data_IF_260797084248
#
_entry.id   IF_260797084248
#
_cell.length_a   1.000
_cell.length_b   1.000
_cell.length_c   1.000
_cell.angle_alpha   90.00
_cell.angle_beta   90.00
_cell.angle_gamma   90.00
#
_symmetry.space_group_name_H-M   'P 1'
#
loop_
_entity.id
_entity.type
_entity.pdbx_description
1 polymer ?
#
# COMPACT_ATOMS: atom_id res chain seq x y z
N UNK A 1 -73.28 59.63 23.83
CA UNK A 1 -74.21 60.08 22.78
C UNK A 1 -74.15 59.23 22.23
N UNK A 2 -75.37 58.59 21.38
CA UNK A 2 -75.92 57.97 19.72
C UNK A 2 -75.18 56.50 19.46
N UNK A 3 -75.14 55.38 19.37
CA UNK A 3 -75.06 54.15 18.77
C UNK A 3 -75.30 54.21 17.45
N UNK A 4 -74.63 53.56 16.38
CA UNK A 4 -75.55 52.72 15.11
C UNK A 4 -74.10 51.75 14.93
N UNK A 5 -74.00 50.58 13.96
CA UNK A 5 -75.56 49.78 13.43
C UNK A 5 -74.96 48.38 13.70
N UNK A 6 -75.48 47.12 13.82
CA UNK A 6 -75.31 45.76 13.99
C UNK A 6 -75.88 45.05 12.40
N UNK A 7 -75.15 44.34 11.81
CA UNK A 7 -75.51 43.64 10.79
C UNK A 7 -75.16 42.07 11.05
N UNK A 8 -75.60 41.19 10.60
CA UNK A 8 -75.78 39.57 10.99
C UNK A 8 -74.44 38.94 9.92
N UNK A 9 -74.20 37.69 10.17
CA UNK A 9 -73.20 37.35 9.68
C UNK A 9 -73.79 35.87 8.60
N UNK A 10 -72.83 35.66 7.68
CA UNK A 10 -73.31 34.64 6.62
C UNK A 10 -72.71 33.62 7.20
N UNK A 11 -73.18 32.10 7.37
CA UNK A 11 -72.61 31.07 7.95
C UNK A 11 -71.87 30.20 6.72
N UNK A 12 -70.76 29.98 6.81
CA UNK A 12 -70.16 29.01 5.50
C UNK A 12 -69.91 27.37 6.41
N UNK A 13 -70.36 25.85 5.91
CA UNK A 13 -70.42 25.22 7.02
C UNK A 13 -69.01 24.57 6.94
N UNK A 14 -68.59 24.34 8.41
CA UNK A 14 -67.28 24.56 8.88
C UNK A 14 -66.44 22.69 8.40
N UNK A 15 -66.95 22.02 7.62
CA UNK A 15 -66.44 20.34 7.47
C UNK A 15 -65.28 20.40 5.79
N UNK A 16 -65.14 21.51 5.67
CA UNK A 16 -63.59 22.24 4.99
C UNK A 16 -62.42 22.13 5.71
N UNK A 17 -62.69 22.57 6.99
CA UNK A 17 -61.90 23.10 7.91
C UNK A 17 -61.09 22.01 8.30
N UNK A 18 -61.65 21.20 9.11
CA UNK A 18 -61.32 19.76 9.27
C UNK A 18 -60.42 18.85 9.33
N UNK A 19 -61.00 18.24 7.82
CA UNK A 19 -60.26 17.97 6.89
C UNK A 19 -58.66 18.23 6.54
N UNK A 20 -58.86 19.44 6.20
CA UNK A 20 -57.54 20.05 5.85
C UNK A 20 -56.77 20.11 6.99
N UNK A 21 -56.91 20.53 8.15
CA UNK A 21 -56.09 20.93 9.00
C UNK A 21 -55.77 19.08 9.58
N UNK A 22 -56.36 18.32 9.19
CA UNK A 22 -55.77 16.76 9.46
C UNK A 22 -54.95 16.23 8.59
N UNK A 23 -54.64 16.71 7.06
CA UNK A 23 -54.52 16.54 6.20
C UNK A 23 -52.76 16.96 6.25
N UNK A 24 -53.05 18.69 6.69
CA UNK A 24 -51.99 19.28 6.84
C UNK A 24 -50.97 18.90 8.11
N UNK A 25 -51.85 18.64 8.94
CA UNK A 25 -51.24 18.46 10.36
C UNK A 25 -50.26 16.71 9.89
N UNK A 26 -50.82 15.57 9.19
CA UNK A 26 -49.97 14.59 8.67
C UNK A 26 -48.82 14.95 7.71
N UNK A 27 -49.00 15.84 6.92
CA UNK A 27 -47.97 16.24 6.31
C UNK A 27 -47.04 16.72 6.82
N UNK A 28 -47.24 17.53 7.78
CA UNK A 28 -45.98 18.38 8.52
C UNK A 28 -45.25 17.05 9.74
N UNK A 29 -46.14 15.96 9.95
CA UNK A 29 -45.61 14.87 10.80
C UNK A 29 -44.32 13.87 9.84
N UNK A 30 -45.34 13.62 8.96
CA UNK A 30 -44.23 13.27 7.57
C UNK A 30 -42.82 13.99 7.44
N UNK A 31 -42.87 15.16 7.30
CA UNK A 31 -41.78 16.01 6.92
C UNK A 31 -40.46 16.37 8.36
N UNK A 32 -41.54 16.17 9.61
CA UNK A 32 -40.37 15.86 10.11
C UNK A 32 -39.89 14.84 10.83
N UNK A 33 -40.39 13.70 10.33
CA UNK A 33 -40.22 12.51 10.95
C UNK A 33 -39.19 12.12 9.89
N UNK A 34 -39.19 12.76 8.49
CA UNK A 34 -38.23 12.36 7.13
C UNK A 34 -37.14 13.05 7.43
N UNK A 35 -36.82 14.55 7.75
CA UNK A 35 -35.70 15.18 8.18
C UNK A 35 -35.10 15.08 9.71
N UNK A 36 -35.71 13.90 10.67
CA UNK A 36 -35.34 13.84 11.68
C UNK A 36 -34.23 12.63 10.68
N UNK A 37 -34.92 11.15 9.86
CA UNK A 37 -34.16 10.49 9.42
C UNK A 37 -33.05 11.00 8.96
N UNK A 38 -32.97 12.20 8.15
CA UNK A 38 -32.10 12.09 6.79
C UNK A 38 -30.62 12.87 8.54
N UNK A 39 -31.14 13.47 9.75
CA UNK A 39 -30.53 14.31 10.86
C UNK A 39 -29.64 12.95 11.13
N UNK A 40 -30.52 12.00 11.36
CA UNK A 40 -29.59 10.85 11.78
C UNK A 40 -28.86 9.69 10.89
N UNK A 41 -29.28 9.72 9.23
CA UNK A 41 -28.52 9.29 8.27
C UNK A 41 -26.77 10.28 8.22
N UNK A 42 -26.94 11.30 8.26
CA UNK A 42 -26.09 12.32 7.89
C UNK A 42 -25.02 12.39 9.08
N UNK A 43 -25.75 12.22 10.51
CA UNK A 43 -24.55 12.20 11.76
C UNK A 43 -23.76 10.81 12.03
N UNK A 44 -24.54 9.84 11.48
CA UNK A 44 -23.43 8.52 11.17
C UNK A 44 -22.46 8.76 10.69
N UNK A 45 -22.07 9.46 9.43
CA UNK A 45 -20.99 9.47 8.73
C UNK A 45 -20.22 10.47 9.13
N UNK A 46 -20.49 11.28 9.95
CA UNK A 46 -19.76 12.21 10.93
C UNK A 46 -19.46 11.28 12.24
N UNK A 47 -19.87 10.19 12.64
CA UNK A 47 -19.67 9.39 14.04
C UNK A 47 -18.44 8.48 13.81
N UNK A 48 -17.89 8.69 12.42
CA UNK A 48 -16.52 7.58 12.88
C UNK A 48 -15.38 8.63 13.39
N UNK A 49 -15.53 8.61 14.71
CA UNK A 49 -14.24 9.16 15.44
C UNK A 49 -12.79 8.34 15.10
N UNK A 50 -12.05 9.34 14.52
CA UNK A 50 -10.59 8.63 14.14
C UNK A 50 -10.14 7.49 15.02
N UNK A 51 -10.06 6.27 14.59
CA UNK A 51 -9.54 5.01 14.96
C UNK A 51 -8.25 5.20 15.97
N UNK A 52 -8.13 5.40 16.95
CA UNK A 52 -7.32 5.67 17.92
C UNK A 52 -6.29 4.08 17.54
N UNK A 53 -5.12 4.62 16.77
CA UNK A 53 -4.11 3.74 16.61
C UNK A 53 -3.58 3.14 17.87
N UNK A 54 -3.65 1.76 17.96
CA UNK A 54 -3.08 1.38 19.09
C UNK A 54 -1.22 1.19 19.13
N UNK A 55 -0.78 1.50 20.17
CA UNK A 55 0.85 1.26 20.27
C UNK A 55 1.28 0.24 20.75
N UNK A 56 1.31 -1.21 20.07
CA UNK A 56 1.45 -2.48 20.70
C UNK A 56 2.87 -2.41 21.77
N UNK A 57 4.01 -1.54 21.40
CA UNK A 57 5.02 -1.36 22.35
C UNK A 57 4.59 -0.37 23.39
N UNK A 58 4.18 0.19 23.82
CA UNK A 58 3.51 0.94 24.93
C UNK A 58 4.31 0.54 26.31
N UNK A 59 3.80 -0.40 26.49
CA UNK A 59 3.90 -1.16 27.80
C UNK A 59 5.60 -1.99 27.93
N UNK A 60 5.77 -2.24 26.45
CA UNK A 60 7.16 -3.47 26.08
C UNK A 60 8.15 -2.71 27.11
N UNK A 61 8.96 -3.67 27.82
CA UNK A 61 9.90 -3.86 28.72
C UNK A 61 11.50 -4.57 27.82
N UNK A 62 10.98 -5.02 26.65
CA UNK A 62 12.13 -4.96 25.77
C UNK A 62 13.43 -4.79 25.49
N UNK A 63 14.33 -4.92 25.74
CA UNK A 63 16.18 -4.06 25.75
C UNK A 63 15.69 -3.30 24.49
N UNK A 64 15.95 -3.79 23.87
CA UNK A 64 15.65 -3.17 22.15
C UNK A 64 15.20 -1.67 22.37
N UNK A 65 13.85 -1.84 23.02
CA UNK A 65 12.68 -0.96 22.67
C UNK A 65 12.94 -0.17 23.63
N UNK A 66 13.26 -0.48 24.93
CA UNK A 66 13.71 0.86 26.07
C UNK A 66 15.10 1.21 25.50
N UNK A 67 15.46 0.67 24.88
CA UNK A 67 16.55 1.70 24.66
C UNK A 67 16.46 2.31 23.38
N UNK A 68 15.99 2.27 21.60
CA UNK A 68 15.82 2.61 20.70
C UNK A 68 14.47 3.48 20.69
N UNK A 69 14.03 3.60 22.31
CA UNK A 69 12.89 4.76 22.55
C UNK A 69 13.44 5.94 22.62
N UNK A 70 14.81 5.97 23.07
CA UNK A 70 15.34 7.50 23.57
C UNK A 70 16.76 7.73 22.12
N UNK A 71 17.18 6.63 21.45
CA UNK A 71 18.05 6.68 20.03
C UNK A 71 17.42 7.10 19.16
N UNK A 72 16.33 6.02 19.02
CA UNK A 72 15.57 6.17 17.35
C UNK A 72 14.34 6.39 17.79
N UNK A 73 13.60 7.54 18.40
CA UNK A 73 11.80 6.80 18.73
C UNK A 73 11.34 7.00 18.07
N UNK A 74 11.53 7.66 16.93
CA UNK A 74 10.46 7.29 15.16
C UNK A 74 10.60 5.68 14.88
N UNK A 75 11.44 5.35 15.24
CA UNK A 75 11.71 3.49 14.52
C UNK A 75 10.82 2.68 15.28
N UNK A 76 11.15 3.31 16.96
CA UNK A 76 9.74 2.31 17.69
C UNK A 76 8.36 3.22 17.60
N UNK A 77 8.25 4.47 17.47
CA UNK A 77 6.76 4.91 17.03
C UNK A 77 6.65 3.88 16.26
N UNK A 78 7.01 4.02 14.72
CA UNK A 78 6.47 3.71 13.78
C UNK A 78 6.34 1.87 13.77
N UNK A 79 6.73 1.43 14.45
CA UNK A 79 7.15 -0.11 14.61
C UNK A 79 6.06 -0.40 15.89
N UNK A 80 5.89 0.35 16.50
CA UNK A 80 4.70 -0.21 17.35
C UNK A 80 3.45 0.01 16.95
N UNK A 81 3.00 0.61 16.01
CA UNK A 81 1.59 0.99 15.27
C UNK A 81 1.81 -0.36 14.04
N UNK A 82 2.47 -0.97 13.82
CA UNK A 82 2.79 -2.15 12.54
C UNK A 82 1.70 -3.38 13.12
N UNK A 83 1.48 -4.44 12.13
CA UNK A 83 0.93 -5.42 12.22
C UNK A 83 1.64 -6.66 12.90
N UNK A 84 2.68 -6.14 12.60
CA UNK A 84 4.22 -7.27 13.01
C UNK A 84 4.26 -6.79 14.41
N UNK A 85 4.15 -5.64 15.14
CA UNK A 85 4.23 -5.28 16.84
C UNK A 85 3.43 -5.70 17.47
N UNK A 86 2.20 -5.89 16.56
CA UNK A 86 0.55 -6.33 17.65
C UNK A 86 1.03 -7.95 17.29
N UNK A 87 1.44 -8.53 16.32
CA UNK A 87 1.60 -9.90 16.09
C UNK A 87 3.02 -10.34 17.28
N UNK A 88 3.32 -9.67 18.07
CA UNK A 88 4.39 -9.71 19.41
C UNK A 88 5.83 -10.38 18.38
N UNK A 89 5.90 -9.73 17.31
CA UNK A 89 7.37 -9.57 16.41
C UNK A 89 8.19 -8.57 17.10
N UNK A 90 9.09 -9.28 17.69
CA UNK A 90 10.16 -8.18 17.93
C UNK A 90 10.99 -7.61 17.15
N UNK A 91 11.92 -6.94 17.82
CA UNK A 91 13.11 -6.39 17.19
C UNK A 91 13.85 -7.31 16.58
N UNK A 92 14.05 -8.29 17.38
CA UNK A 92 15.67 -8.93 17.22
C UNK A 92 14.80 -10.32 16.49
N UNK A 93 13.68 -10.93 16.36
CA UNK A 93 13.18 -11.30 15.25
C UNK A 93 13.83 -11.39 13.58
N UNK A 94 13.88 -9.61 13.45
CA UNK A 94 14.47 -9.95 12.05
C UNK A 94 16.00 -9.53 12.28
N UNK A 95 16.49 -8.59 13.45
CA UNK A 95 17.37 -8.04 13.40
C UNK A 95 18.85 -8.48 14.01
N UNK A 96 18.32 -10.11 15.19
CA UNK A 96 19.76 -10.22 15.69
C UNK A 96 19.84 -11.64 14.71
N UNK A 97 21.12 -11.85 14.76
CA UNK A 97 21.90 -13.19 13.90
C UNK A 97 22.99 -13.39 15.02
N UNK A 98 23.48 -14.94 13.96
CA UNK A 98 24.57 -15.20 15.42
C UNK A 98 25.94 -14.27 15.04
N UNK A 99 27.08 -14.21 15.71
CA UNK A 99 28.13 -13.60 15.14
C UNK A 99 28.88 -14.03 14.30
N UNK A 100 28.73 -15.25 13.70
CA UNK A 100 28.90 -15.97 12.67
C UNK A 100 28.42 -15.79 10.93
N UNK A 101 27.20 -15.00 10.95
CA UNK A 101 26.25 -14.71 10.12
C UNK A 101 26.44 -13.71 8.99
N UNK A 102 26.68 -14.02 8.20
CA UNK A 102 27.28 -12.45 6.54
C UNK A 102 26.34 -11.45 6.97
N UNK A 103 27.43 -10.08 7.44
CA UNK A 103 26.86 -9.05 7.66
C UNK A 103 26.18 -8.86 9.03
N UNK A 104 26.60 -9.29 10.22
CA UNK A 104 26.65 -9.27 11.36
C UNK A 104 27.51 -8.40 11.84
N UNK A 105 27.05 -7.16 12.68
CA UNK A 105 27.63 -6.59 13.22
C UNK A 105 27.40 -6.36 15.37
N UNK A 106 28.25 -6.17 15.81
CA UNK A 106 28.46 -6.27 17.16
C UNK A 106 27.52 -5.28 17.50
N UNK A 107 26.34 -5.63 18.24
CA UNK A 107 25.58 -4.59 19.29
C UNK A 107 25.55 -4.66 20.62
N UNK A 108 26.08 -3.93 21.12
CA UNK A 108 25.46 -4.48 23.09
C UNK A 108 25.33 -5.10 23.28
N UNK A 109 26.55 -6.27 23.40
CA UNK A 109 26.72 -7.47 23.62
C UNK A 109 25.79 -8.27 22.76
N UNK A 110 25.15 -8.60 21.66
CA UNK A 110 24.64 -9.37 20.80
C UNK A 110 25.16 -8.80 19.55
N UNK A 111 24.46 -9.96 18.38
CA UNK A 111 25.22 -9.30 16.92
C UNK A 111 23.45 -9.30 16.45
N UNK A 112 23.77 -8.25 15.60
CA UNK A 112 22.67 -7.40 14.57
C UNK A 112 23.03 -7.31 12.97
N UNK A 113 21.77 -7.56 11.64
CA UNK A 113 21.60 -6.84 10.88
C UNK A 113 21.14 -5.61 11.00
N UNK A 114 22.17 -4.88 10.56
CA UNK A 114 21.59 -3.05 10.39
C UNK A 114 20.35 -3.05 9.91
N UNK A 115 20.30 -4.22 8.46
CA UNK A 115 19.37 -4.11 7.48
C UNK A 115 18.94 -5.21 7.04
N UNK A 116 17.96 -6.10 7.76
CA UNK A 116 17.51 -7.32 7.41
C UNK A 116 17.11 -7.53 6.16
N UNK A 117 18.14 -8.76 6.19
CA UNK A 117 17.43 -9.51 4.55
C UNK A 117 16.43 -10.40 4.07
N UNK A 118 16.37 -10.60 2.89
CA UNK A 118 14.69 -11.27 2.66
C UNK A 118 15.03 -12.81 3.10
N UNK A 119 15.88 -13.31 3.41
CA UNK A 119 16.08 -14.65 4.17
C UNK A 119 15.41 -14.18 5.89
N UNK A 120 15.39 -13.05 6.22
CA UNK A 120 14.84 -12.84 7.68
C UNK A 120 13.32 -12.65 7.56
N UNK A 121 13.09 -12.02 6.21
CA UNK A 121 11.41 -12.20 5.84
C UNK A 121 10.52 -13.55 5.67
N UNK A 122 11.82 -14.62 5.16
CA UNK A 122 11.22 -16.05 4.27
C UNK A 122 11.35 -16.66 5.73
N UNK A 123 11.42 -16.64 7.06
CA UNK A 123 10.93 -17.43 8.28
C UNK A 123 9.51 -17.31 8.47
N UNK A 124 9.09 -16.01 8.42
CA UNK A 124 7.50 -16.09 8.50
C UNK A 124 6.85 -15.96 6.79
N UNK A 125 7.64 -15.53 6.06
CA UNK A 125 6.57 -14.88 4.85
C UNK A 125 7.34 -15.69 3.29
N UNK A 126 6.96 -17.39 3.96
CA UNK A 126 8.10 -18.08 2.32
C UNK A 126 7.02 -17.78 1.15
N UNK A 127 5.90 -17.85 1.27
CA UNK A 127 4.88 -17.93 0.23
C UNK A 127 5.48 -16.56 -0.95
N UNK A 128 5.35 -15.57 -0.14
CA UNK A 128 5.51 -13.83 -0.45
C UNK A 128 7.08 -14.02 -1.50
N UNK A 129 8.03 -14.68 -0.65
CA UNK A 129 9.55 -14.73 -0.81
C UNK A 129 9.89 -15.81 -2.04
N UNK A 130 8.94 -16.59 -2.02
CA UNK A 130 9.19 -17.39 -3.27
C UNK A 130 8.46 -17.31 -4.78
N UNK A 131 7.50 -16.28 -4.56
CA UNK A 131 6.70 -15.59 -5.42
C UNK A 131 7.62 -14.36 -5.83
N UNK A 132 8.12 -13.72 -5.17
CA UNK A 132 8.65 -12.56 -5.35
C UNK A 132 10.46 -12.89 -6.07
N UNK A 133 11.05 -14.14 -5.61
CA UNK A 133 12.32 -14.77 -6.18
C UNK A 133 12.13 -14.94 -7.63
N UNK A 134 10.35 -15.15 -8.08
CA UNK A 134 10.06 -15.45 -9.54
C UNK A 134 9.92 -14.04 -10.48
N UNK A 135 10.03 -12.86 -9.84
CA UNK A 135 9.36 -11.61 -10.44
C UNK A 135 11.02 -11.00 -11.23
N UNK A 136 10.75 -10.29 -11.96
CA UNK A 136 11.30 -9.24 -12.93
C UNK A 136 12.03 -8.20 -11.42
N UNK A 137 10.96 -8.07 -10.18
CA UNK A 137 11.77 -7.04 -9.48
C UNK A 137 13.07 -8.19 -8.71
N UNK A 138 12.99 -9.37 -8.92
CA UNK A 138 14.09 -9.70 -7.67
C UNK A 138 15.46 -9.71 -8.44
N UNK A 139 16.22 -10.65 -8.69
CA UNK A 139 17.39 -10.44 -9.58
C UNK A 139 17.87 -9.75 -10.78
N UNK A 140 16.68 -9.61 -11.70
CA UNK A 140 16.63 -9.13 -12.77
C UNK A 140 16.80 -7.63 -12.67
N UNK A 141 16.07 -7.37 -11.69
CA UNK A 141 15.69 -5.57 -11.35
C UNK A 141 17.37 -4.86 -11.36
N UNK A 142 18.62 -5.74 -10.59
CA UNK A 142 19.75 -5.47 -10.50
C UNK A 142 20.35 -5.27 -11.06
N UNK A 143 20.08 -6.67 -12.16
CA UNK A 143 20.97 -6.96 -13.37
C UNK A 143 20.48 -5.79 -14.04
N UNK A 144 19.52 -5.67 -14.13
CA UNK A 144 19.22 -4.49 -15.19
C UNK A 144 19.62 -3.04 -15.46
N UNK A 145 20.47 -2.77 -14.15
CA UNK A 145 21.48 -1.81 -13.30
C UNK A 145 23.03 -2.22 -13.76
N UNK A 146 23.03 -2.96 -13.18
CA UNK A 146 24.86 -3.54 -13.25
C UNK A 146 25.48 -4.35 -14.10
N UNK A 147 24.51 -5.40 -14.58
CA UNK A 147 24.76 -6.16 -15.42
C UNK A 147 24.86 -7.54 -15.21
N UNK A 148 25.56 -8.39 -15.82
CA UNK A 148 25.53 -10.16 -15.09
C UNK A 148 26.85 -10.03 -14.46
N UNK A 149 27.73 -9.29 -14.49
CA UNK A 149 29.24 -9.77 -14.60
C UNK A 149 29.06 -9.31 -12.85
N UNK A 150 29.75 -10.48 -12.27
CA UNK A 150 30.43 -10.65 -10.45
C UNK A 150 28.81 -10.81 -9.62
N UNK A 151 27.93 -11.62 -10.57
CA UNK A 151 26.96 -12.63 -9.98
C UNK A 151 27.82 -14.11 -9.39
N UNK A 152 27.40 -15.08 -8.45
CA UNK A 152 27.59 -15.88 -8.54
C UNK A 152 26.84 -17.04 -9.33
N UNK A 153 27.28 -18.26 -9.68
CA UNK A 153 26.87 -19.25 -10.23
C UNK A 153 25.64 -19.75 -9.57
N UNK A 154 25.16 -19.70 -8.12
CA UNK A 154 23.70 -19.76 -7.83
C UNK A 154 22.39 -18.65 -8.07
N UNK A 155 23.36 -17.28 -8.20
CA UNK A 155 22.77 -16.35 -8.78
C UNK A 155 21.96 -16.53 -10.31
N UNK A 156 23.14 -16.74 -10.78
CA UNK A 156 22.69 -16.78 -12.41
C UNK A 156 21.64 -18.13 -12.70
N UNK A 157 21.75 -18.87 -11.68
CA UNK A 157 21.11 -19.97 -11.98
C UNK A 157 19.41 -19.64 -11.30
N UNK A 158 19.20 -18.85 -10.44
CA UNK A 158 17.78 -17.96 -10.44
C UNK A 158 17.62 -16.82 -10.88
N UNK A 159 18.73 -16.09 -11.78
CA UNK A 159 18.37 -15.55 -12.68
C UNK A 159 17.78 -15.86 -14.24
N UNK A 160 17.96 -16.80 -14.68
CA UNK A 160 18.01 -17.80 -15.59
C UNK A 160 16.88 -18.60 -15.53
N UNK A 161 16.03 -18.34 -14.60
CA UNK A 161 14.94 -19.56 -13.83
C UNK A 161 13.57 -18.15 -14.35
N UNK A 162 13.88 -17.12 -14.38
CA UNK A 162 12.78 -16.26 -14.45
C UNK A 162 12.48 -16.23 -16.25
N UNK A 163 11.52 -16.21 -16.72
CA UNK A 163 11.17 -16.02 -17.83
C UNK A 163 11.36 -14.84 -18.61
N UNK A 164 11.14 -13.30 -18.21
CA UNK A 164 12.17 -12.75 -18.49
C UNK A 164 13.47 -12.47 -18.74
N UNK A 165 13.82 -13.02 -18.17
CA UNK A 165 15.57 -12.88 -18.18
C UNK A 165 15.85 -13.88 -19.73
N UNK A 166 15.31 -14.47 -20.73
CA UNK A 166 15.41 -15.12 -21.90
C UNK A 166 15.47 -13.64 -22.83
N UNK A 167 14.79 -12.44 -22.28
CA UNK A 167 14.14 -12.03 -23.95
C UNK A 167 15.60 -10.68 -24.14
N UNK A 168 16.47 -10.98 -24.60
CA UNK A 168 17.64 -10.29 -25.23
C UNK A 168 17.04 -8.44 -25.67
N UNK A 169 17.76 -7.15 -25.37
CA UNK A 169 18.30 -7.45 -24.46
C UNK A 169 18.38 -7.14 -23.12
N UNK A 170 18.22 -7.92 -22.13
CA UNK A 170 18.28 -7.92 -20.75
C UNK A 170 19.66 -7.39 -19.72
N UNK A 171 20.69 -8.08 -21.00
CA UNK A 171 22.31 -7.29 -20.48
C UNK A 171 22.48 -6.28 -20.80
N UNK A 172 21.78 -5.36 -21.52
CA UNK A 172 22.64 -4.17 -21.91
C UNK A 172 22.39 -3.25 -20.48
N UNK A 173 23.52 -3.48 -20.39
CA UNK A 173 24.08 -2.48 -19.17
C UNK A 173 23.89 -1.26 -19.30
N UNK A 174 22.80 -0.81 -18.56
CA UNK A 174 22.47 1.02 -18.58
C UNK A 174 24.09 1.46 -18.66
N UNK A 175 24.10 2.46 -19.90
CA UNK A 175 25.01 2.63 -19.88
C UNK A 175 25.45 4.26 -19.77
N UNK A 176 24.22 4.65 -18.79
CA UNK A 176 24.52 6.32 -17.63
C UNK A 176 24.91 5.50 -16.78
N UNK A 177 24.29 4.28 -15.83
CA UNK A 177 25.25 3.55 -14.26
C UNK A 177 26.36 3.61 -14.67
N UNK A 178 26.93 3.05 -15.64
CA UNK A 178 28.95 3.11 -15.60
C UNK A 178 29.24 4.49 -16.05
N UNK A 179 28.44 5.18 -17.04
CA UNK A 179 29.18 6.73 -16.83
C UNK A 179 28.94 7.76 -15.81
N UNK A 180 27.88 7.43 -15.25
CA UNK A 180 27.96 8.64 -14.21
C UNK A 180 28.52 8.36 -12.79
N UNK A 181 29.07 6.80 -12.67
CA UNK A 181 29.99 6.34 -11.98
C UNK A 181 28.79 6.29 -9.87
N UNK A 182 29.99 5.83 -9.54
CA UNK A 182 29.38 5.02 -8.28
C UNK A 182 28.58 6.76 -6.92
N UNK A 183 29.26 7.85 -7.22
CA UNK A 183 28.59 8.97 -6.52
C UNK A 183 27.42 9.40 -6.72
N UNK A 184 26.99 9.19 -8.42
CA UNK A 184 25.91 9.49 -8.68
C UNK A 184 24.73 8.34 -8.31
N UNK A 185 24.93 6.79 -8.77
CA UNK A 185 23.97 5.83 -9.12
C UNK A 185 23.43 5.26 -7.53
N UNK A 186 24.44 5.93 -6.48
CA UNK A 186 23.86 5.48 -4.86
C UNK A 186 22.50 5.83 -4.97
N UNK A 187 22.13 7.00 -5.85
CA UNK A 187 20.79 7.97 -5.52
C UNK A 187 19.89 7.70 -6.70
N UNK A 188 20.27 7.41 -7.99
CA UNK A 188 20.14 7.63 -9.08
C UNK A 188 19.57 6.13 -9.50
N UNK A 189 20.40 5.05 -9.51
CA UNK A 189 20.00 3.70 -9.87
C UNK A 189 19.27 3.13 -8.54
N UNK A 190 20.34 2.79 -7.60
CA UNK A 190 20.02 2.30 -6.52
C UNK A 190 19.50 1.96 -5.65
N UNK A 191 18.66 3.12 -5.47
CA UNK A 191 17.35 3.50 -4.99
C UNK A 191 16.23 2.55 -5.79
N UNK A 192 15.61 2.66 -7.10
CA UNK A 192 15.00 1.70 -7.41
C UNK A 192 15.63 0.63 -7.89
N UNK A 193 16.49 -0.47 -8.26
CA UNK A 193 17.04 -1.19 -8.81
C UNK A 193 17.52 -1.99 -7.63
N UNK A 194 18.05 -1.60 -6.74
CA UNK A 194 18.32 -2.62 -5.68
C UNK A 194 17.11 -3.36 -4.49
N UNK A 195 15.95 -3.26 -5.14
CA UNK A 195 15.20 -3.93 -4.61
C UNK A 195 15.11 -5.65 -5.02
N UNK A 196 15.97 -5.94 -6.41
CA UNK A 196 16.50 -7.12 -6.32
C UNK A 196 18.17 -7.36 -6.20
N UNK A 197 18.52 -6.63 -5.30
CA UNK A 197 19.99 -6.38 -4.72
C UNK A 197 20.57 -7.91 -4.21
N UNK A 198 21.66 -8.72 -4.55
CA UNK A 198 22.07 -9.76 -3.35
C UNK A 198 22.23 -9.20 -2.30
N UNK A 199 22.40 -9.44 -0.97
CA UNK A 199 23.14 -9.54 -0.16
C UNK A 199 24.12 -10.97 0.66
N UNK A 200 24.58 -10.44 1.35
CA UNK A 200 26.02 -10.97 1.89
C UNK A 200 25.47 -12.30 1.90
N UNK A 201 24.60 -12.88 2.77
CA UNK A 201 23.79 -14.06 3.10
C UNK A 201 23.18 -14.75 1.65
N UNK A 202 23.88 -14.57 0.61
CA UNK A 202 23.48 -14.99 -0.94
C UNK A 202 22.02 -14.78 -0.79
N UNK A 203 21.27 -14.57 -0.12
CA UNK A 203 19.30 -13.68 -0.08
C UNK A 203 19.20 -12.93 -1.08
N UNK A 204 18.45 -12.41 -2.07
CA UNK A 204 17.89 -11.73 -3.05
C UNK A 204 16.90 -10.92 -2.91
N UNK A 205 17.09 -9.11 -2.67
CA UNK A 205 16.75 -8.65 -2.57
C UNK A 205 16.03 -7.72 -1.15
N UNK A 206 14.67 -6.57 -1.32
CA UNK A 206 14.75 -5.32 -0.16
C UNK A 206 13.87 -5.30 0.37
N UNK A 207 12.72 -6.24 0.56
CA UNK A 207 11.45 -6.38 0.50
C UNK A 207 10.50 -5.60 1.08
N UNK A 208 11.00 -3.91 1.59
CA UNK A 208 10.89 -2.78 2.00
C UNK A 208 11.27 -1.42 0.94
N UNK A 209 10.92 -1.77 0.01
CA UNK A 209 10.66 -1.29 -1.08
C UNK A 209 9.15 -0.29 -1.63
N UNK A 210 8.60 -1.54 -1.38
CA UNK A 210 6.79 -1.28 -1.20
C UNK A 210 5.97 -1.18 0.00
N UNK A 211 6.06 -1.40 0.72
CA UNK A 211 5.81 -1.23 2.23
C UNK A 211 7.15 -1.02 3.24
N UNK A 212 7.39 -0.05 3.52
CA UNK A 212 8.56 1.13 3.88
C UNK A 212 8.84 0.23 5.89
N UNK A 213 9.71 0.47 5.80
CA UNK A 213 10.01 -0.02 7.45
C UNK A 213 9.65 1.19 8.23
N UNK A 214 9.41 1.62 9.53
CA UNK A 214 9.10 0.20 9.91
C UNK A 214 7.69 -0.14 10.35
N UNK A 215 6.60 0.67 9.89
CA UNK A 215 5.44 0.31 9.74
C UNK A 215 4.98 -0.95 9.01
N UNK A 216 5.82 -1.10 8.00
CA UNK A 216 5.43 -2.45 6.86
C UNK A 216 4.13 -2.28 6.81
N UNK A 217 3.21 -1.35 5.92
CA UNK A 217 1.66 -1.04 5.86
C UNK A 217 1.58 -1.79 4.78
N UNK A 218 0.41 -2.34 5.04
CA UNK A 218 -0.36 -2.77 3.54
C UNK A 218 -0.76 -1.78 3.17
N UNK A 219 -1.75 -0.97 3.91
CA UNK A 219 -2.45 0.19 3.09
C UNK A 219 -1.19 1.12 1.99
N UNK A 220 0.18 1.19 2.57
CA UNK A 220 1.15 2.05 2.02
C UNK A 220 1.05 1.43 0.68
N UNK A 221 1.61 0.12 0.83
CA UNK A 221 1.79 -0.98 -0.61
C UNK A 221 0.76 -1.33 -1.43
N UNK A 222 -0.10 -0.73 -0.96
CA UNK A 222 -1.58 -0.69 -2.23
C UNK A 222 -1.82 0.48 -2.60
N UNK A 223 -0.83 2.15 -2.39
CA UNK A 223 -1.02 3.25 -2.45
C UNK A 223 -0.10 3.11 -3.85
N UNK A 224 -0.60 3.95 -5.12
CA UNK A 224 0.48 4.17 -6.08
C UNK A 224 1.52 5.38 -6.28
N UNK A 225 1.64 5.93 -4.69
CA UNK A 225 2.64 6.45 -5.12
C UNK A 225 4.37 5.70 -4.49
N UNK A 226 3.78 4.52 -3.89
CA UNK A 226 5.09 3.31 -3.18
C UNK A 226 5.94 3.36 -4.91
N UNK A 227 4.95 2.69 -5.98
CA UNK A 227 5.34 2.35 -7.11
C UNK A 227 6.20 3.55 -7.65
N UNK A 228 5.80 4.56 -7.41
CA UNK A 228 6.30 5.76 -8.24
C UNK A 228 7.78 6.02 -7.71
N UNK A 229 8.21 5.81 -6.83
CA UNK A 229 9.30 5.89 -6.31
C UNK A 229 10.34 5.29 -7.60
N UNK A 230 9.86 4.50 -8.01
CA UNK A 230 11.06 3.70 -9.44
C UNK A 230 9.91 3.66 -10.81
N UNK A 231 8.61 3.57 -10.35
CA UNK A 231 8.03 3.51 -12.33
C UNK A 231 7.61 5.17 -12.20
N UNK A 232 8.32 5.76 -12.61
CA UNK A 232 8.43 7.20 -13.71
C UNK A 232 9.31 7.55 -14.58
N UNK A 233 9.24 8.65 -15.37
CA UNK A 233 10.16 9.26 -15.82
C UNK A 233 10.26 8.84 -17.46
N UNK A 234 11.00 8.88 -18.54
CA UNK A 234 10.82 9.00 -19.81
C UNK A 234 10.72 7.65 -20.43
N UNK A 235 11.38 6.43 -19.58
CA UNK A 235 11.86 4.92 -20.28
C UNK A 235 10.41 4.35 -19.85
N UNK A 236 9.39 4.57 -18.71
CA UNK A 236 8.75 3.56 -18.03
C UNK A 236 7.31 5.03 -17.14
N UNK A 237 6.84 5.75 -17.67
CA UNK A 237 6.14 6.39 -17.54
C UNK A 237 4.74 6.01 -16.56
N UNK A 238 4.79 4.85 -15.96
CA UNK A 238 3.51 4.48 -15.23
C UNK A 238 2.89 5.13 -14.62
N UNK A 239 3.39 5.92 -13.55
CA UNK A 239 3.01 6.61 -12.64
C UNK A 239 2.38 8.12 -13.77
N UNK A 240 2.70 8.56 -14.64
CA UNK A 240 2.24 9.69 -15.30
C UNK A 240 0.71 9.03 -15.98
N UNK A 241 1.43 7.76 -17.00
CA UNK A 241 0.01 7.29 -17.44
C UNK A 241 -1.61 6.72 -16.33
N UNK A 242 -0.99 6.47 -14.84
CA UNK A 242 -1.62 6.18 -14.40
C UNK A 242 -2.72 7.44 -13.65
N UNK A 243 -1.87 8.31 -13.38
CA UNK A 243 -2.57 9.63 -13.00
C UNK A 243 -3.29 10.34 -13.87
N UNK A 244 -2.90 10.21 -14.79
CA UNK A 244 -3.85 10.84 -16.06
C UNK A 244 -4.85 10.20 -16.48
N UNK A 245 -4.70 8.75 -16.29
CA UNK A 245 -6.30 7.77 -16.40
C UNK A 245 -7.57 8.05 -15.82
N UNK A 246 -8.83 7.91 -15.95
CA UNK A 246 -9.62 7.80 -15.06
C UNK A 246 -9.70 6.80 -13.84
N UNK A 247 -8.92 5.57 -13.63
CA UNK A 247 -8.91 5.05 -12.87
C UNK A 247 -7.68 6.10 -11.68
N UNK A 248 -6.55 6.65 -12.29
CA UNK A 248 -5.47 7.31 -11.25
C UNK A 248 -6.80 8.75 -10.67
N UNK A 249 -7.35 9.39 -11.43
CA UNK A 249 -8.18 10.98 -11.40
C UNK A 249 -9.50 9.92 -10.26
N UNK A 250 -9.98 9.02 -10.37
CA UNK A 250 -11.05 8.24 -9.40
C UNK A 250 -9.92 8.19 -7.88
N UNK A 251 -8.93 7.52 -8.14
CA UNK A 251 -8.24 7.20 -6.95
C UNK A 251 -7.99 8.90 -6.06
N UNK A 252 -7.31 9.53 -6.72
CA UNK A 252 -6.85 10.97 -6.43
C UNK A 252 -8.04 11.77 -5.56
N UNK A 253 -9.35 12.02 -6.25
CA UNK A 253 -10.61 12.48 -5.75
C UNK A 253 -11.18 11.55 -4.67
N UNK A 254 -11.19 10.05 -4.48
CA UNK A 254 -11.88 9.35 -3.61
C UNK A 254 -11.13 8.87 -2.54
N UNK A 255 -10.06 8.07 -2.89
CA UNK A 255 -9.33 7.42 -2.33
C UNK A 255 -8.86 7.20 -1.04
N UNK A 256 -9.16 8.60 -0.50
CA UNK A 256 -9.12 8.57 0.60
C UNK A 256 -10.39 8.14 1.61
N UNK A 257 -11.18 6.82 1.09
CA UNK A 257 -12.84 7.24 1.89
C UNK A 257 -12.49 4.96 1.21
N UNK A 258 -11.58 4.92 0.65
CA UNK A 258 -11.32 3.27 0.54
C UNK A 258 -10.92 2.69 1.64
N UNK A 259 -11.31 1.36 1.50
CA UNK A 259 -10.79 0.13 2.37
C UNK A 259 -9.31 -0.21 2.13
N UNK A 260 -8.58 0.35 2.88
CA UNK A 260 -7.07 0.47 2.35
C UNK A 260 -6.53 -0.62 3.26
N UNK A 261 -7.24 -1.28 4.38
CA UNK A 261 -7.03 -2.11 5.38
C UNK A 261 -7.62 -3.69 4.98
N UNK A 262 -8.40 -3.49 3.70
CA UNK A 262 -9.29 -4.73 3.45
C UNK A 262 -8.25 -6.45 3.61
N UNK A 263 -8.61 -7.08 4.33
CA UNK A 263 -7.64 -8.53 3.90
C UNK A 263 -7.29 -8.83 2.57
N UNK A 264 -6.31 -9.77 2.79
CA UNK A 264 -5.75 -10.23 1.49
C UNK A 264 -6.56 -10.99 0.65
N UNK A 265 -6.61 -11.03 -0.31
CA UNK A 265 -7.96 -12.28 -1.15
C UNK A 265 -9.31 -12.06 -1.01
N UNK A 266 -9.12 -11.01 -0.14
CA UNK A 266 -10.82 -10.84 0.03
C UNK A 266 -11.41 -9.00 -0.56
N UNK A 267 -10.72 -9.11 -1.54
CA UNK A 267 -10.83 -7.32 -1.99
C UNK A 267 -12.07 -7.67 -2.96
N UNK A 268 -13.10 -6.36 -2.80
CA UNK A 268 -14.60 -6.38 -3.98
C UNK A 268 -14.52 -4.92 -4.23
N UNK A 269 -15.41 -4.59 -5.03
CA UNK A 269 -15.68 -2.78 -5.27
C UNK A 269 -15.98 -2.22 -4.48
N UNK A 270 -16.32 -2.78 -3.31
CA UNK A 270 -17.08 -2.12 -2.25
C UNK A 270 -15.57 -1.49 -1.46
N UNK A 271 -14.45 -2.35 -1.51
CA UNK A 271 -13.14 -1.76 -0.91
C UNK A 271 -12.53 -1.09 -1.81
N UNK A 272 -12.29 -1.45 -3.21
CA UNK A 272 -11.88 -0.55 -3.95
C UNK A 272 -12.86 -0.07 -5.53
N UNK A 273 -13.13 0.67 -5.53
CA UNK A 273 -14.07 1.49 -6.76
C UNK A 273 -13.27 1.36 -7.84
N UNK A 274 -12.07 1.52 -7.69
CA UNK A 274 -11.24 2.34 -8.99
C UNK A 274 -9.85 0.93 -9.22
N UNK A 275 -9.54 1.17 -9.90
CA UNK A 275 -7.90 0.43 -9.29
C UNK A 275 -6.56 1.14 -9.46
N UNK A 276 -5.99 0.66 -8.48
CA UNK A 276 -4.33 1.14 -8.36
C UNK A 276 -3.51 -0.12 -9.05
N UNK A 277 -1.78 0.66 -9.02
CA UNK A 277 -1.06 -0.19 -9.36
C UNK A 277 -1.16 -1.86 -8.60
N UNK A 278 -1.05 -1.49 -7.52
CA UNK A 278 -1.15 -3.11 -6.17
C UNK A 278 -2.41 -3.91 -6.88
N UNK A 279 -3.29 -3.04 -7.25
CA UNK A 279 -4.66 -3.90 -7.50
C UNK A 279 -4.98 -4.53 -8.76
N UNK A 280 -4.03 -3.74 -9.30
CA UNK A 280 -3.97 -4.77 -11.22
C UNK A 280 -3.12 -5.68 -11.12
N UNK A 281 -1.47 -5.44 -10.26
CA UNK A 281 -0.43 -6.14 -10.89
C UNK A 281 -0.05 -7.46 -9.60
N UNK A 282 -0.78 -7.16 -8.32
CA UNK A 282 -0.37 -7.84 -7.10
C UNK A 282 -1.30 -8.27 -6.13
N UNK A 283 -2.61 -7.70 -5.80
CA UNK A 283 -3.90 -7.70 -4.99
C UNK A 283 -4.47 -8.82 -5.36
N UNK A 284 -4.87 -10.06 -5.03
CA UNK A 284 -6.22 -10.86 -4.91
C UNK A 284 -6.96 -9.53 -5.45
N UNK A 285 -7.94 -9.68 -6.72
CA UNK A 285 -9.10 -9.56 -6.48
C UNK A 285 -10.03 -9.92 -7.48
N UNK A 286 -11.10 -10.67 -7.23
CA UNK A 286 -12.08 -11.37 -8.30
C UNK A 286 -11.81 -12.95 -7.71
N UNK A 287 -11.47 -13.78 -9.26
CA UNK A 287 -10.74 -15.30 -9.41
C UNK A 287 -9.25 -15.16 -9.21
N UNK A 288 -8.91 -14.11 -9.14
CA UNK A 288 -7.24 -13.74 -8.87
C UNK A 288 -6.24 -13.92 -7.75
N UNK A 289 -5.71 -14.92 -7.70
CA UNK A 289 -4.96 -14.71 -6.34
C UNK A 289 -4.15 -13.51 -6.06
N UNK A 290 -3.65 -12.76 -4.52
CA UNK A 290 -2.43 -12.28 -4.50
C UNK A 290 -1.20 -13.12 -4.76
N UNK A 291 -0.10 -12.07 -5.60
CA UNK A 291 1.02 -12.26 -5.68
C UNK A 291 1.95 -11.51 -5.47
N UNK A 292 3.30 -11.76 -5.05
CA UNK A 292 4.43 -10.99 -4.90
C UNK A 292 5.58 -10.67 -6.50
N UNK A 293 5.40 -11.66 -7.58
CA UNK A 293 5.31 -12.01 -8.61
C UNK A 293 4.93 -11.09 -9.46
N UNK A 294 5.61 -10.11 -9.38
CA UNK A 294 4.70 -8.88 -10.49
C UNK A 294 4.37 -9.38 -11.92
N UNK A 295 5.42 -10.31 -12.49
CA UNK A 295 5.26 -10.76 -13.72
C UNK A 295 4.08 -11.70 -14.23
N UNK A 296 3.42 -11.88 -13.26
CA UNK A 296 2.53 -13.20 -13.56
C UNK A 296 1.18 -12.91 -13.95
N UNK A 297 1.31 -11.74 -14.11
CA UNK A 297 -0.31 -10.97 -15.11
C UNK A 297 0.05 -10.39 -16.20
N UNK A 298 1.50 -10.04 -16.36
CA UNK A 298 1.68 -9.41 -17.44
C UNK A 298 2.02 -10.18 -19.28
N UNK A 299 0.91 -9.52 -20.12
CA UNK A 299 1.09 -10.11 -21.58
C UNK A 299 2.02 -9.74 -22.42
N UNK A 300 2.74 -8.29 -22.19
CA UNK A 300 3.47 -8.19 -23.33
C UNK A 300 4.84 -7.42 -22.24
N UNK A 301 6.05 -7.62 -23.05
CA UNK A 301 7.46 -6.86 -22.89
C UNK A 301 7.95 -5.60 -22.83
N UNK A 302 6.62 -4.94 -22.23
CA UNK A 302 6.93 -3.46 -22.17
C UNK A 302 8.20 -2.50 -22.25
N UNK A 303 9.21 -2.78 -21.63
CA UNK A 303 10.65 -2.41 -21.26
C UNK A 303 11.19 -2.73 -22.33
N UNK A 304 11.19 -3.38 -23.65
CA UNK A 304 11.79 -3.75 -24.86
C UNK A 304 11.68 -2.38 -25.95
N UNK A 305 12.56 -2.13 -26.11
CA UNK A 305 12.40 -1.51 -27.79
C UNK A 305 11.23 -1.21 -28.15
N UNK A 306 11.21 -2.73 -28.68
CA UNK A 306 9.75 -3.26 -29.23
C UNK A 306 9.16 -3.99 -28.66
N UNK A 307 7.25 -3.71 -28.28
CA UNK A 307 7.03 -4.40 -27.36
C UNK A 307 7.05 -5.90 -27.91
N UNK A 308 6.76 -7.33 -27.32
CA UNK A 308 6.90 -8.27 -27.80
C UNK A 308 5.94 -8.77 -26.65
N UNK A 309 4.57 -9.82 -27.27
CA UNK A 309 4.28 -10.92 -26.25
C UNK A 309 5.11 -11.72 -25.35
N UNK A 310 4.18 -12.16 -24.36
CA UNK A 310 5.34 -12.76 -23.36
C UNK A 310 4.71 -14.44 -23.75
N UNK A 311 5.14 -15.13 -23.83
CA UNK A 311 5.03 -16.53 -24.01
C UNK A 311 3.96 -17.65 -23.64
#
# INVERSE_FOLDING_TARGET
MTDHLNTPPNHIPGWLTAGRVLIIGLVGVIIVIGLILIVMAIGDEQAREPEVRVDALAGSRNECVTCHRRTTPGIVEQYGHSTMAAAEVSCENCHEVRADYPGAVEHEGTYVLRTPTTAMCETCHTAEVRQFYQSRHSIPAYAAMVGLEGLTDDQLVRYNAIPEAAVKPNEQRNALYHIEGPDITRFACEACHNIGAPAPDGSIGQCQKCHLRHEFSREQARKPETCNACHIGPDHPQWEIYQESPHGIAYMTMGHTWNWNAAAGTLTVNDFPAATCAICHMSGFGATGTTHDVGDRLTWYLFQPISERRP
#
